data_IF_710155092321
#
_entry.id   IF_710155092321
#
_cell.length_a   1.000
_cell.length_b   1.000
_cell.length_c   1.000
_cell.angle_alpha   90.00
_cell.angle_beta   90.00
_cell.angle_gamma   90.00
#
_symmetry.space_group_name_H-M   'P 1'
#
loop_
_entity.id
_entity.type
_entity.pdbx_description
1 polymer ?
#
# COMPACT_ATOMS: atom_id res chain seq x y z
N UNK A 1 11.78 -39.92 1.00
CA UNK A 1 11.11 -38.81 2.11
C UNK A 1 10.15 -37.95 2.01
N UNK A 2 8.82 -38.26 2.81
CA UNK A 2 7.71 -36.71 2.34
C UNK A 2 7.88 -36.16 4.19
N UNK A 3 7.81 -35.23 4.23
CA UNK A 3 7.91 -34.25 5.40
C UNK A 3 7.89 -32.70 4.43
N UNK A 4 6.36 -32.00 4.40
CA UNK A 4 6.27 -30.65 4.14
C UNK A 4 4.68 -30.49 4.71
N UNK A 5 5.08 -29.49 6.06
CA UNK A 5 4.25 -29.74 7.28
C UNK A 5 2.78 -28.63 6.16
N UNK A 6 1.31 -29.25 6.98
CA UNK A 6 0.13 -28.55 6.69
C UNK A 6 0.27 -27.45 7.72
N UNK A 7 0.46 -25.99 7.44
CA UNK A 7 0.16 -25.12 8.33
C UNK A 7 -1.57 -24.65 8.17
N UNK A 8 -2.69 -25.15 8.80
CA UNK A 8 -3.53 -24.70 8.58
C UNK A 8 -4.39 -23.99 9.29
N UNK A 9 -4.80 -22.89 8.38
CA UNK A 9 -5.17 -21.85 9.27
C UNK A 9 -6.25 -22.12 10.72
N UNK A 10 -6.08 -21.25 11.57
CA UNK A 10 -7.37 -21.36 12.85
C UNK A 10 -6.53 -19.88 13.86
N UNK A 11 -7.83 -18.91 12.93
CA UNK A 11 -8.54 -17.56 13.87
C UNK A 11 -9.49 -17.40 13.46
N UNK A 12 -10.05 -17.62 14.58
CA UNK A 12 -11.77 -17.02 14.32
C UNK A 12 -12.67 -18.20 15.59
N UNK A 13 -12.51 -17.93 16.97
CA UNK A 13 -13.58 -18.43 17.89
C UNK A 13 -13.50 -17.71 19.39
N UNK A 14 -14.41 -16.33 19.41
CA UNK A 14 -15.09 -16.19 20.48
C UNK A 14 -16.03 -17.03 20.71
N UNK A 15 -16.16 -17.59 22.47
CA UNK A 15 -16.93 -17.96 22.71
C UNK A 15 -16.18 -17.86 24.82
N UNK A 16 -17.01 -17.19 25.43
CA UNK A 16 -17.38 -16.76 27.25
C UNK A 16 -17.73 -18.52 27.19
N UNK A 17 -16.90 -18.48 28.88
CA UNK A 17 -17.00 -18.55 30.00
C UNK A 17 -16.64 -18.24 31.02
N UNK A 18 -17.03 -17.64 31.95
CA UNK A 18 -16.89 -17.00 33.31
C UNK A 18 -15.90 -18.00 34.33
N UNK A 19 -15.58 -17.29 35.17
CA UNK A 19 -15.16 -17.75 36.74
C UNK A 19 -15.45 -17.16 37.61
N UNK A 20 -16.36 -16.93 38.86
CA UNK A 20 -16.49 -16.35 39.92
C UNK A 20 -15.46 -16.95 40.92
N UNK A 21 -14.79 -16.16 41.41
CA UNK A 21 -14.22 -16.26 42.83
C UNK A 21 -12.60 -16.33 43.04
N UNK A 22 -11.89 -15.32 43.25
CA UNK A 22 -10.70 -15.28 44.04
C UNK A 22 -10.66 -14.31 45.12
N UNK A 23 -10.73 -14.65 46.22
CA UNK A 23 -10.58 -13.89 47.42
C UNK A 23 -8.84 -13.17 47.58
N UNK A 24 -9.83 -11.66 48.03
CA UNK A 24 -8.40 -10.83 48.35
C UNK A 24 -8.56 -11.22 49.37
N UNK A 25 -6.94 -11.17 49.71
CA UNK A 25 -6.00 -11.24 51.35
C UNK A 25 -5.56 -10.43 51.06
N UNK A 26 -5.41 -9.41 51.86
CA UNK A 26 -4.70 -8.36 52.50
C UNK A 26 -3.61 -9.10 53.62
N UNK A 27 -2.33 -8.48 52.84
CA UNK A 27 -1.03 -8.23 53.77
C UNK A 27 -1.01 -7.07 53.78
N UNK A 28 -0.71 -6.52 55.19
CA UNK A 28 -0.39 -5.30 55.94
C UNK A 28 0.91 -5.49 55.94
N UNK A 29 1.97 -4.71 55.75
CA UNK A 29 3.06 -4.24 56.92
C UNK A 29 4.61 -4.20 56.79
N UNK A 30 5.29 -3.67 56.65
CA UNK A 30 6.76 -2.92 57.33
C UNK A 30 7.95 -3.14 56.07
N UNK A 31 7.93 -1.86 56.10
CA UNK A 31 9.48 -0.75 56.57
C UNK A 31 10.44 -1.33 56.43
N UNK A 32 11.34 -1.03 55.86
CA UNK A 32 12.92 -0.01 56.48
C UNK A 32 13.89 0.10 55.27
N UNK A 33 14.33 1.01 55.55
CA UNK A 33 16.06 1.57 55.08
C UNK A 33 16.10 2.18 53.77
N UNK A 34 16.29 3.44 53.30
CA UNK A 34 17.47 4.05 53.31
C UNK A 34 18.69 3.82 52.92
N UNK A 35 19.44 4.09 51.78
CA UNK A 35 21.14 4.89 51.43
C UNK A 35 20.81 5.98 50.54
N UNK A 36 20.35 7.13 50.65
CA UNK A 36 21.86 8.01 51.11
C UNK A 36 22.71 8.29 49.74
N UNK A 37 23.10 9.15 49.52
CA UNK A 37 24.05 9.92 49.19
C UNK A 37 24.47 9.75 47.23
N UNK A 38 25.02 10.70 46.40
CA UNK A 38 24.79 12.06 46.37
C UNK A 38 25.28 12.57 45.20
N UNK A 39 23.96 13.95 44.80
CA UNK A 39 25.19 15.23 44.51
C UNK A 39 25.86 15.42 43.80
N UNK A 40 25.78 16.16 42.94
CA UNK A 40 26.76 17.61 42.42
C UNK A 40 26.99 17.12 41.24
N UNK A 41 27.84 17.71 39.90
CA UNK A 41 27.06 19.03 39.98
C UNK A 41 28.23 19.55 38.12
N UNK A 42 27.91 20.52 37.18
CA UNK A 42 29.00 21.44 36.94
C UNK A 42 28.45 21.45 35.48
N UNK A 43 27.62 22.62 34.91
CA UNK A 43 28.39 23.71 34.18
C UNK A 43 28.39 22.94 32.30
N UNK A 44 28.48 23.74 31.59
CA UNK A 44 27.36 24.65 31.16
C UNK A 44 27.62 24.55 29.78
N UNK A 45 27.05 25.88 29.05
CA UNK A 45 26.93 25.36 27.72
C UNK A 45 27.25 26.98 26.95
N UNK A 46 27.73 26.66 25.82
CA UNK A 46 27.90 28.36 24.86
C UNK A 46 27.36 28.05 23.74
N UNK A 47 26.71 29.25 23.63
CA UNK A 47 26.44 30.53 22.76
C UNK A 47 26.71 30.21 20.95
N UNK A 48 25.10 30.80 20.71
CA UNK A 48 25.08 31.80 19.71
C UNK A 48 26.01 31.82 18.55
N UNK A 49 24.97 32.10 17.37
CA UNK A 49 25.57 32.65 15.99
C UNK A 49 25.19 31.78 14.94
N UNK A 50 24.70 31.95 13.46
CA UNK A 50 24.44 33.31 13.16
C UNK A 50 22.89 33.33 12.11
N UNK A 51 22.42 34.59 12.34
CA UNK A 51 21.99 34.87 11.13
C UNK A 51 22.39 34.67 9.96
N UNK A 52 21.67 34.28 9.01
CA UNK A 52 21.97 34.42 7.80
C UNK A 52 20.82 34.33 6.30
N UNK A 53 20.15 35.62 6.35
CA UNK A 53 18.97 35.72 5.69
C UNK A 53 20.05 36.41 4.31
N UNK A 54 20.07 35.55 3.26
CA UNK A 54 19.96 35.38 1.91
C UNK A 54 19.04 35.45 0.95
N UNK A 55 18.08 36.29 1.07
CA UNK A 55 17.31 37.20 -0.10
C UNK A 55 18.14 36.78 -1.25
N UNK A 56 17.52 35.80 -1.77
CA UNK A 56 17.81 35.72 -3.30
C UNK A 56 16.53 35.61 -4.12
N UNK A 57 15.94 36.40 -4.57
CA UNK A 57 15.87 37.15 -6.00
C UNK A 57 14.45 36.83 -6.70
N UNK A 58 13.56 36.80 -6.40
CA UNK A 58 12.63 36.60 -7.34
C UNK A 58 12.37 37.31 -8.37
N UNK A 59 13.35 36.40 -9.83
CA UNK A 59 13.42 36.82 -10.97
C UNK A 59 11.81 36.35 -11.53
N UNK A 60 11.25 37.39 -11.84
CA UNK A 60 10.02 37.49 -12.44
C UNK A 60 10.47 36.76 -13.93
N UNK A 61 9.89 35.52 -14.40
CA UNK A 61 9.79 35.05 -15.64
C UNK A 61 9.19 35.40 -16.47
N UNK A 62 9.02 36.20 -17.42
CA UNK A 62 7.85 36.85 -18.69
C UNK A 62 7.33 35.69 -18.69
N UNK A 63 5.71 35.54 -18.81
CA UNK A 63 5.22 34.68 -19.59
C UNK A 63 4.53 35.08 -20.99
N UNK A 64 5.68 34.70 -21.73
CA UNK A 64 5.44 34.96 -23.19
C UNK A 64 4.42 34.05 -23.68
N UNK A 65 3.36 35.32 -24.27
CA UNK A 65 1.83 34.44 -24.50
C UNK A 65 2.02 33.75 -26.18
N UNK A 66 2.30 32.81 -26.42
CA UNK A 66 2.27 32.22 -27.60
C UNK A 66 1.70 31.93 -28.11
N UNK A 67 0.43 32.71 -28.91
CA UNK A 67 -0.86 32.44 -29.78
C UNK A 67 -0.61 31.31 -31.01
N UNK A 68 -0.93 30.08 -30.39
CA UNK A 68 -1.20 29.22 -31.34
C UNK A 68 -2.16 29.64 -32.36
N UNK A 69 -1.82 28.91 -33.69
CA UNK A 69 -2.84 29.28 -34.54
C UNK A 69 -3.93 28.33 -34.70
N UNK A 70 -5.06 28.86 -35.11
CA UNK A 70 -6.40 27.89 -35.36
C UNK A 70 -6.11 26.62 -35.92
N UNK A 71 -6.26 25.87 -35.13
CA UNK A 71 -6.44 24.21 -36.00
C UNK A 71 -7.92 23.99 -36.73
N UNK A 72 -7.85 24.02 -37.76
CA UNK A 72 -9.12 23.75 -38.42
C UNK A 72 -9.54 22.15 -38.36
N UNK A 73 -11.01 22.06 -37.52
CA UNK A 73 -11.19 20.52 -37.77
C UNK A 73 -11.21 20.22 -39.47
N UNK A 74 -11.22 18.69 -39.56
CA UNK A 74 -11.58 18.25 -40.52
C UNK A 74 -13.14 17.21 -39.88
N UNK A 75 -14.09 17.70 -40.74
CA UNK A 75 -15.08 16.95 -41.09
C UNK A 75 -15.18 15.83 -41.89
N UNK A 76 -15.34 14.48 -41.04
CA UNK A 76 -15.31 13.57 -41.55
C UNK A 76 -17.14 12.65 -41.80
N UNK A 77 -17.60 12.50 -42.53
CA UNK A 77 -18.83 11.58 -43.17
C UNK A 77 -19.02 11.01 -42.45
N UNK A 78 -20.19 10.43 -41.65
CA UNK A 78 -20.92 9.72 -41.93
C UNK A 78 -21.43 8.56 -42.54
N UNK A 79 -20.75 7.16 -42.80
CA UNK A 79 -21.16 5.99 -43.47
C UNK A 79 -22.30 5.06 -42.58
N UNK A 80 -23.47 5.34 -43.29
CA UNK A 80 -24.42 4.16 -42.95
C UNK A 80 -23.89 2.58 -43.64
N UNK A 81 -23.55 1.61 -42.45
CA UNK A 81 -23.69 0.31 -42.85
C UNK A 81 -24.63 -0.22 -42.53
N UNK A 82 -25.31 -0.89 -43.38
CA UNK A 82 -26.57 -1.83 -43.25
C UNK A 82 -26.60 -2.96 -42.12
N UNK A 83 -27.13 -3.23 -41.21
CA UNK A 83 -27.10 -4.20 -40.03
C UNK A 83 -28.13 -5.48 -40.66
N UNK A 84 -27.44 -6.43 -41.33
CA UNK A 84 -27.69 -7.91 -41.71
C UNK A 84 -28.28 -8.49 -40.06
N UNK A 85 -29.26 -8.43 -39.76
CA UNK A 85 -29.50 -9.35 -38.98
C UNK A 85 -30.16 -10.99 -38.67
N UNK A 86 -28.45 -11.39 -38.45
CA UNK A 86 -28.28 -12.86 -38.07
C UNK A 86 -29.01 -12.91 -36.53
N UNK A 87 -29.96 -14.10 -37.07
CA UNK A 87 -30.46 -14.15 -35.37
C UNK A 87 -29.34 -15.15 -34.98
N UNK A 88 -28.80 -15.07 -33.92
CA UNK A 88 -27.98 -16.24 -32.89
C UNK A 88 -28.83 -16.16 -32.20
N UNK A 89 -29.31 -17.76 -31.99
CA UNK A 89 -30.31 -18.17 -30.46
C UNK A 89 -29.15 -18.01 -29.70
N UNK A 90 -29.49 -16.98 -28.86
CA UNK A 90 -28.79 -16.71 -27.52
C UNK A 90 -29.29 -17.67 -26.65
N UNK A 91 -28.49 -18.42 -26.39
CA UNK A 91 -28.20 -19.26 -25.13
C UNK A 91 -28.60 -18.68 -23.51
N UNK A 92 -28.90 -19.09 -22.78
CA UNK A 92 -29.55 -17.94 -21.64
C UNK A 92 -28.14 -18.04 -21.15
N UNK A 93 -27.67 -16.80 -21.03
CA UNK A 93 -26.58 -16.37 -20.21
C UNK A 93 -26.62 -16.90 -19.05
N UNK A 94 -25.78 -17.94 -18.70
CA UNK A 94 -25.72 -18.47 -17.42
C UNK A 94 -25.67 -17.64 -16.60
N UNK A 95 -26.34 -16.59 -15.64
CA UNK A 95 -25.72 -15.55 -14.63
C UNK A 95 -24.97 -16.51 -13.86
N UNK A 96 -23.55 -16.64 -14.01
CA UNK A 96 -22.43 -17.33 -13.34
C UNK A 96 -22.04 -16.84 -12.02
N UNK A 97 -22.70 -17.58 -11.11
CA UNK A 97 -22.64 -17.33 -9.50
C UNK A 97 -20.86 -16.88 -9.45
N UNK A 98 -20.62 -15.81 -9.10
CA UNK A 98 -19.60 -15.17 -8.64
C UNK A 98 -18.64 -16.09 -8.20
N UNK A 99 -17.46 -16.12 -8.22
CA UNK A 99 -16.61 -17.13 -7.38
C UNK A 99 -16.44 -16.27 -6.00
N UNK A 100 -16.55 -17.58 -5.12
CA UNK A 100 -16.99 -17.58 -3.68
C UNK A 100 -16.06 -16.37 -2.98
N UNK A 101 -14.67 -17.47 -3.97
CA UNK A 101 -13.25 -16.39 -3.03
C UNK A 101 -13.50 -15.22 -3.74
N UNK A 102 -14.30 -14.40 -4.63
CA UNK A 102 -14.12 -13.23 -5.38
C UNK A 102 -15.61 -12.57 -4.19
N UNK A 103 -16.32 -12.99 -4.24
CA UNK A 103 -17.24 -12.51 -3.18
C UNK A 103 -16.51 -12.49 -1.49
N UNK A 104 -15.84 -13.40 -1.00
CA UNK A 104 -14.92 -13.08 -0.19
C UNK A 104 -13.94 -12.08 -0.18
N UNK A 105 -13.46 -12.14 -1.11
CA UNK A 105 -12.01 -10.98 -0.81
C UNK A 105 -12.49 -9.36 -1.49
N UNK A 106 -13.66 -9.31 -1.83
CA UNK A 106 -14.36 -8.03 -2.29
C UNK A 106 -15.10 -7.83 -0.74
N UNK A 107 -15.32 -8.17 0.30
CA UNK A 107 -16.09 -7.94 1.64
C UNK A 107 -14.61 -7.36 2.30
N UNK A 108 -13.61 -7.96 2.29
CA UNK A 108 -11.82 -7.41 2.98
C UNK A 108 -11.48 -6.06 2.24
N UNK A 109 -11.63 -5.60 1.30
CA UNK A 109 -11.60 -4.20 0.84
C UNK A 109 -10.85 -3.07 1.52
N UNK A 110 -9.40 -2.97 1.65
CA UNK A 110 -8.56 -2.10 2.52
C UNK A 110 -8.85 -2.00 4.30
N UNK A 111 -8.93 -4.00 4.49
CA UNK A 111 -8.68 -4.46 6.16
C UNK A 111 -7.70 -5.29 5.74
N UNK A 112 -6.84 -4.91 6.78
CA UNK A 112 -5.30 -5.39 6.90
C UNK A 112 -5.51 -5.62 8.64
N UNK A 113 -4.94 -6.90 8.73
CA UNK A 113 -4.62 -7.71 9.79
C UNK A 113 -6.20 -7.27 11.25
N UNK A 114 -7.29 -7.24 10.28
CA UNK A 114 -8.65 -6.91 10.95
C UNK A 114 -8.97 -5.42 10.97
N UNK A 115 -8.53 -4.91 11.14
CA UNK A 115 -8.57 -3.45 10.91
C UNK A 115 -8.41 -2.06 9.87
N UNK A 116 -9.60 -1.91 9.34
CA UNK A 116 -10.38 -1.23 8.22
C UNK A 116 -9.96 -0.08 8.20
N UNK A 117 -9.20 0.87 7.01
CA UNK A 117 -8.66 2.06 6.34
C UNK A 117 -9.58 2.82 5.09
N UNK A 118 -10.35 3.39 5.28
CA UNK A 118 -11.19 4.16 4.46
C UNK A 118 -9.89 4.89 3.09
N UNK A 119 -9.05 5.59 3.45
CA UNK A 119 -7.56 5.46 2.44
C UNK A 119 -7.35 4.17 1.56
N UNK A 120 -7.21 3.45 2.39
CA UNK A 120 -6.43 1.89 1.63
C UNK A 120 -7.77 1.44 0.71
N UNK A 121 -9.08 1.38 1.37
CA UNK A 121 -10.41 0.80 0.42
C UNK A 121 -10.07 1.95 -0.79
N UNK A 122 -9.98 3.27 -0.95
CA UNK A 122 -9.76 3.78 -1.99
C UNK A 122 -8.39 3.86 -2.94
N UNK A 123 -7.38 3.65 -2.49
CA UNK A 123 -6.52 2.84 -3.47
C UNK A 123 -7.20 1.57 -4.21
N UNK A 124 -7.31 0.64 -2.84
CA UNK A 124 -7.65 -0.64 -3.81
C UNK A 124 -8.75 -0.99 -4.46
N UNK A 125 -10.03 0.07 -4.86
CA UNK A 125 -11.19 0.60 -5.73
C UNK A 125 -10.57 1.07 -6.80
N UNK A 126 -9.19 2.41 -6.93
CA UNK A 126 -9.08 2.86 -7.99
C UNK A 126 -7.71 1.59 -8.89
N UNK A 127 -7.12 0.53 -7.70
CA UNK A 127 -6.41 -0.16 -8.32
C UNK A 127 -7.62 -1.02 -9.64
N UNK A 128 -8.60 -1.47 -8.60
CA UNK A 128 -9.15 -2.51 -9.62
C UNK A 128 -10.27 -1.45 -10.60
N UNK A 129 -10.17 -0.51 -10.71
CA UNK A 129 -10.93 0.34 -11.78
C UNK A 129 -9.65 0.46 -13.37
N UNK A 130 -8.18 0.27 -12.97
CA UNK A 130 -7.52 0.57 -13.78
C UNK A 130 -7.37 -1.15 -14.06
N UNK A 131 -7.57 -2.10 -13.50
CA UNK A 131 -7.99 -3.32 -13.79
C UNK A 131 -9.22 -3.72 -14.70
N UNK A 132 -9.58 -3.04 -14.74
CA UNK A 132 -11.32 -3.29 -15.58
C UNK A 132 -11.13 -2.54 -16.91
N UNK A 133 -9.91 -1.37 -16.57
CA UNK A 133 -9.53 -0.59 -17.61
C UNK A 133 -8.43 -1.37 -18.53
N UNK A 134 -8.28 -2.43 -18.39
CA UNK A 134 -7.33 -3.29 -19.19
C UNK A 134 -5.52 -3.60 -18.40
N UNK A 135 -5.57 -2.87 -17.31
CA UNK A 135 -3.93 -3.62 -16.44
C UNK A 135 -3.99 -4.95 -16.53
N UNK A 136 -3.16 -5.15 -16.81
CA UNK A 136 -2.88 -6.57 -16.52
C UNK A 136 -1.47 -6.89 -15.94
N UNK A 137 -0.50 -5.86 -15.96
CA UNK A 137 0.40 -5.57 -15.24
C UNK A 137 0.19 -4.92 -13.40
N UNK A 138 -0.15 -5.52 -12.55
CA UNK A 138 -0.39 -4.68 -11.06
C UNK A 138 0.54 -4.16 -10.65
N UNK A 139 1.44 -5.01 -10.64
CA UNK A 139 3.20 -4.23 -10.10
C UNK A 139 3.76 -3.31 -10.98
N UNK A 140 3.09 -3.45 -12.16
CA UNK A 140 3.40 -1.68 -12.70
C UNK A 140 2.87 -0.27 -12.43
N UNK A 141 1.52 -0.88 -11.69
CA UNK A 141 1.14 0.46 -11.38
C UNK A 141 1.47 0.84 -9.97
N UNK A 142 1.38 2.23 -9.88
CA UNK A 142 1.56 3.10 -8.56
C UNK A 142 0.12 2.68 -7.74
N UNK A 143 -0.80 2.95 -7.78
CA UNK A 143 -2.14 2.73 -7.06
C UNK A 143 -2.47 1.11 -6.84
N UNK A 144 -1.83 0.33 -7.72
CA UNK A 144 -1.98 -1.28 -7.19
C UNK A 144 -1.09 -1.63 -6.47
N UNK A 145 0.46 -1.34 -6.24
CA UNK A 145 1.49 -1.45 -5.16
C UNK A 145 1.02 -0.93 -4.13
N UNK A 146 0.58 0.58 -4.01
CA UNK A 146 -0.18 1.46 -3.12
C UNK A 146 -1.05 0.55 -1.94
N UNK A 147 -2.03 0.15 -3.26
CA UNK A 147 -2.76 -0.90 -2.30
C UNK A 147 -2.77 -1.94 -1.83
N UNK A 148 -1.69 -2.88 -2.16
CA UNK A 148 -1.09 -3.92 -2.05
C UNK A 148 -0.38 -3.82 -0.01
N UNK A 149 0.28 -2.61 -0.32
CA UNK A 149 0.73 -1.98 0.75
C UNK A 149 0.01 -2.18 2.28
N UNK A 150 -1.40 -1.56 2.07
CA UNK A 150 -2.39 -0.73 3.01
C UNK A 150 -3.00 -2.06 3.31
N UNK A 151 -4.12 -3.10 2.06
CA UNK A 151 -4.34 -4.21 2.23
C UNK A 151 -4.03 -5.35 2.19
N UNK A 152 -2.87 -5.72 2.23
CA UNK A 152 -2.23 -7.23 1.59
C UNK A 152 -2.22 -7.25 0.37
N UNK A 153 -1.17 -7.84 -0.02
CA UNK A 153 -0.61 -8.85 -1.43
C UNK A 153 -1.64 -10.17 -1.75
N UNK A 154 -2.09 -10.83 -0.95
CA UNK A 154 -3.44 -11.54 -1.44
C UNK A 154 -4.35 -11.29 -1.88
N UNK A 155 -5.17 -9.89 -0.84
CA UNK A 155 -6.65 -9.11 -1.23
C UNK A 155 -6.19 -8.53 -2.85
N UNK A 156 -4.96 -8.12 -2.70
CA UNK A 156 -4.86 -7.26 -3.93
C UNK A 156 -4.94 -8.19 -5.97
N UNK A 157 -3.98 -9.15 -5.04
CA UNK A 157 -3.74 -10.44 -6.55
C UNK A 157 -5.02 -10.71 -6.69
N UNK A 158 -5.58 -11.34 -5.41
CA UNK A 158 -6.84 -12.18 -5.46
C UNK A 158 -8.05 -10.72 -5.88
N UNK A 159 -8.30 -10.14 -5.95
CA UNK A 159 -8.77 -9.04 -6.42
C UNK A 159 -8.95 -8.72 -7.53
N UNK A 160 -7.67 -8.54 -8.32
CA UNK A 160 -7.28 -8.32 -9.51
C UNK A 160 -7.80 -9.79 -10.58
N UNK A 161 -7.07 -10.40 -10.00
CA UNK A 161 -7.82 -12.36 -10.75
C UNK A 161 -9.25 -12.43 -11.04
N UNK A 162 -9.83 -11.67 -9.95
CA UNK A 162 -11.60 -11.52 -9.37
C UNK A 162 -11.97 -10.99 -10.93
N UNK A 163 -10.97 -10.08 -11.79
CA UNK A 163 -11.67 -9.18 -12.64
C UNK A 163 -10.89 -9.31 -13.98
N UNK A 164 -9.72 -9.76 -13.98
CA UNK A 164 -9.04 -9.90 -15.36
C UNK A 164 -8.55 -11.69 -15.13
N UNK A 165 -8.96 -12.39 -15.50
CA UNK A 165 -8.37 -13.83 -15.78
C UNK A 165 -7.30 -14.31 -16.14
N UNK A 166 -6.28 -13.37 -16.92
CA UNK A 166 -5.04 -13.94 -17.11
C UNK A 166 -4.26 -13.70 -16.10
N UNK A 167 -4.65 -12.39 -14.76
CA UNK A 167 -3.60 -12.46 -13.95
C UNK A 167 -4.18 -13.39 -12.84
N UNK A 168 -5.60 -14.12 -12.86
CA UNK A 168 -5.83 -15.45 -12.32
C UNK A 168 -4.92 -16.35 -12.75
N UNK A 169 -4.70 -16.66 -13.94
CA UNK A 169 -4.29 -17.75 -14.79
C UNK A 169 -2.17 -17.79 -14.57
N UNK A 170 -1.84 -16.73 -14.37
CA UNK A 170 -0.77 -16.71 -14.08
C UNK A 170 -0.41 -16.82 -11.95
N UNK A 171 -1.45 -16.43 -11.24
CA UNK A 171 -1.29 -16.48 -9.60
C UNK A 171 -0.36 -14.94 -9.27
N UNK A 172 -0.73 -15.31 -7.79
CA UNK A 172 0.45 -14.28 -7.17
C UNK A 172 1.88 -14.42 -7.61
N UNK A 173 3.01 -15.95 -7.68
CA UNK A 173 3.70 -15.69 -7.95
C UNK A 173 4.61 -15.77 -9.14
N UNK A 174 3.28 -15.58 -10.40
CA UNK A 174 3.65 -15.63 -11.79
C UNK A 174 3.92 -14.21 -11.80
N UNK A 175 3.09 -13.24 -11.47
CA UNK A 175 3.03 -11.98 -11.62
C UNK A 175 4.79 -11.31 -12.20
N UNK A 176 5.01 -10.10 -12.72
CA UNK A 176 6.11 -9.44 -13.25
C UNK A 176 6.16 -8.46 -12.08
N UNK A 177 7.45 -8.75 -12.31
CA UNK A 177 8.55 -8.13 -10.97
C UNK A 177 8.05 -6.74 -11.09
N UNK A 178 8.28 -5.47 -9.87
CA UNK A 178 7.91 -4.76 -9.90
C UNK A 178 8.86 -4.16 -10.84
N UNK A 179 7.64 -3.10 -11.41
CA UNK A 179 8.32 -2.12 -12.53
C UNK A 179 9.32 -0.77 -11.68
N UNK A 180 10.65 -1.21 -12.21
CA UNK A 180 11.93 -0.65 -11.51
C UNK A 180 12.07 1.33 -11.67
N UNK A 181 11.26 1.55 -12.70
CA UNK A 181 10.71 2.82 -12.65
C UNK A 181 9.72 3.45 -11.68
N UNK A 182 8.47 2.21 -11.96
CA UNK A 182 8.06 2.74 -10.23
C UNK A 182 9.08 2.53 -8.91
N UNK A 183 9.87 1.63 -8.73
CA UNK A 183 10.69 1.87 -7.38
C UNK A 183 11.72 2.89 -7.17
N UNK A 184 11.89 3.66 -8.46
CA UNK A 184 12.77 4.81 -8.62
C UNK A 184 12.12 5.58 -8.02
N UNK A 185 10.67 5.93 -8.68
CA UNK A 185 9.54 7.31 -7.97
C UNK A 185 9.30 6.65 -6.33
N UNK A 186 9.81 5.95 -5.90
CA UNK A 186 9.28 5.39 -4.05
C UNK A 186 10.78 6.31 -3.42
N UNK A 187 12.13 5.95 -4.23
CA UNK A 187 13.76 5.99 -3.36
C UNK A 187 14.53 6.82 -4.14
N UNK A 188 13.45 7.77 -5.30
CA UNK A 188 14.16 8.47 -6.07
C UNK A 188 16.04 8.53 -7.27
N UNK A 189 16.25 9.28 -7.47
CA UNK A 189 17.21 9.24 -8.10
C UNK A 189 18.41 7.78 -7.99
N UNK A 190 18.83 7.76 -6.67
CA UNK A 190 19.83 6.71 -6.07
C UNK A 190 19.34 5.57 -6.18
N UNK A 191 18.42 4.84 -6.88
CA UNK A 191 17.64 3.83 -7.75
C UNK A 191 18.96 3.38 -8.35
N UNK A 192 19.23 4.15 -9.39
CA UNK A 192 19.82 4.12 -10.45
C UNK A 192 21.54 4.18 -9.90
N UNK A 193 21.98 3.99 -9.07
CA UNK A 193 23.48 4.34 -8.40
C UNK A 193 24.06 3.09 -8.47
N UNK A 194 25.51 2.88 -8.51
CA UNK A 194 25.89 1.18 -8.26
C UNK A 194 25.01 0.96 -7.03
N UNK A 195 24.66 -0.40 -7.07
CA UNK A 195 24.06 -0.95 -5.77
C UNK A 195 22.34 -0.74 -5.55
N UNK A 196 22.33 0.55 -5.82
CA UNK A 196 20.87 1.40 -5.37
C UNK A 196 20.93 1.73 -4.06
N UNK A 197 19.26 2.33 -4.29
CA UNK A 197 19.24 2.63 -2.38
C UNK A 197 17.70 1.98 -2.29
N UNK A 198 18.11 1.46 -0.77
CA UNK A 198 17.09 1.00 -0.21
C UNK A 198 15.74 1.78 -0.05
N UNK A 199 14.16 1.04 -0.30
CA UNK A 199 13.28 2.25 0.52
C UNK A 199 13.54 2.53 2.28
N UNK A 200 13.34 3.78 2.79
CA UNK A 200 13.24 3.70 3.84
C UNK A 200 11.91 4.14 4.23
N UNK A 201 11.56 4.74 5.75
CA UNK A 201 10.55 4.50 6.02
C UNK A 201 9.73 6.12 5.19
N UNK A 202 10.71 7.37 5.12
CA UNK A 202 10.36 8.32 4.49
C UNK A 202 10.08 7.97 3.28
N UNK A 203 10.69 7.16 2.27
CA UNK A 203 10.17 7.06 0.84
C UNK A 203 8.77 6.44 1.21
N UNK A 204 8.38 5.37 1.84
CA UNK A 204 7.44 4.46 1.84
C UNK A 204 6.03 5.74 1.89
N UNK A 205 6.24 6.38 3.15
CA UNK A 205 5.32 8.00 3.41
C UNK A 205 4.97 8.34 2.22
N UNK A 206 5.84 8.79 1.72
CA UNK A 206 6.10 9.48 0.56
C UNK A 206 5.17 9.39 -0.45
N UNK A 207 5.51 7.58 -0.88
CA UNK A 207 5.00 6.99 -1.99
C UNK A 207 3.28 6.88 -1.71
N UNK A 208 2.93 6.60 -0.38
CA UNK A 208 2.04 6.02 0.01
C UNK A 208 0.41 7.48 -0.35
N UNK A 209 1.16 8.81 0.49
CA UNK A 209 0.62 10.06 0.75
C UNK A 209 0.90 10.45 -0.90
N UNK A 210 1.40 10.42 -1.94
CA UNK A 210 1.60 10.96 -3.15
C UNK A 210 0.85 10.08 -3.97
N UNK A 211 0.75 8.88 -3.69
CA UNK A 211 -0.73 8.21 -4.36
C UNK A 211 -1.85 8.89 -4.01
N UNK A 212 -2.15 8.52 -2.88
CA UNK A 212 -3.53 9.20 -2.40
C UNK A 212 -3.69 10.26 -3.26
N UNK A 213 -2.56 11.63 -3.12
CA UNK A 213 -3.02 12.21 -3.90
C UNK A 213 -2.81 12.82 -5.38
N UNK A 214 -2.56 11.46 -5.89
CA UNK A 214 -2.73 10.99 -7.25
C UNK A 214 -3.97 10.57 -7.89
N UNK A 215 -5.09 10.44 -7.16
CA UNK A 215 -6.32 9.46 -7.03
C UNK A 215 -7.16 11.33 -6.29
N UNK A 216 -6.86 11.85 -6.29
CA UNK A 216 -7.49 12.87 -5.69
C UNK A 216 -8.16 12.73 -4.07
N UNK A 217 -7.91 12.06 -3.50
CA UNK A 217 -8.41 11.50 -2.09
C UNK A 217 -8.52 12.94 -1.02
N UNK A 218 -9.24 12.82 -0.82
CA UNK A 218 -9.06 13.67 0.80
C UNK A 218 -9.24 13.15 2.10
N UNK A 219 -9.00 11.66 1.94
CA UNK A 219 -9.14 10.94 3.25
C UNK A 219 -7.52 10.47 3.35
N UNK A 220 -7.30 10.61 4.87
CA UNK A 220 -5.93 10.43 4.79
C UNK A 220 -5.72 9.42 6.14
N UNK A 221 -4.52 8.58 6.20
CA UNK A 221 -4.75 7.46 7.32
C UNK A 221 -3.92 8.11 8.14
N UNK A 222 -3.97 7.49 9.76
CA UNK A 222 -2.94 7.96 10.46
C UNK A 222 -1.64 7.47 10.50
N UNK A 223 -0.34 8.48 9.93
CA UNK A 223 0.88 8.05 9.96
C UNK A 223 1.51 7.20 10.35
N UNK A 224 1.18 7.25 12.17
CA UNK A 224 2.16 6.57 13.02
C UNK A 224 1.38 4.95 12.85
N UNK A 225 0.28 5.29 13.48
CA UNK A 225 -1.20 3.87 13.53
C UNK A 225 -1.10 2.63 12.41
N UNK A 226 -1.06 3.67 11.34
CA UNK A 226 -1.63 2.57 10.02
C UNK A 226 -0.74 2.87 9.13
N UNK A 227 0.44 4.05 8.68
CA UNK A 227 1.12 4.08 8.27
C UNK A 227 2.77 3.80 8.18
N UNK A 228 3.08 3.67 9.09
CA UNK A 228 4.46 3.29 9.99
C UNK A 228 4.21 2.04 10.91
N UNK A 229 3.57 1.99 11.63
CA UNK A 229 3.57 0.96 12.21
C UNK A 229 3.06 -0.43 11.71
N UNK A 230 1.54 -0.60 11.30
CA UNK A 230 0.43 -1.49 10.43
C UNK A 230 1.67 -1.40 9.06
N UNK A 231 1.47 -0.26 8.22
CA UNK A 231 1.81 -1.26 6.84
C UNK A 231 3.12 -1.05 6.94
N UNK A 232 4.00 -0.14 7.16
CA UNK A 232 5.18 -0.35 6.51
C UNK A 232 5.93 -1.42 7.70
N UNK A 233 5.91 -1.38 9.15
CA UNK A 233 6.30 -2.60 9.75
C UNK A 233 5.73 -3.75 9.93
N UNK A 234 4.93 -4.33 9.27
CA UNK A 234 4.74 -5.42 8.18
C UNK A 234 5.53 -5.77 7.00
N UNK A 235 5.81 -4.86 6.51
CA UNK A 235 6.54 -4.85 5.30
C UNK A 235 7.94 -5.56 6.06
N UNK A 236 8.56 -4.44 7.02
CA UNK A 236 9.87 -4.32 7.59
C UNK A 236 10.05 -6.20 8.30
N UNK A 237 9.12 -6.62 8.91
CA UNK A 237 8.97 -7.51 9.78
C UNK A 237 8.72 -8.92 8.46
N UNK A 238 8.43 -8.47 7.45
CA UNK A 238 8.18 -10.02 6.46
C UNK A 238 9.31 -10.26 5.91
N UNK A 239 10.54 -8.79 5.44
CA UNK A 239 11.74 -8.33 4.48
C UNK A 239 12.83 -8.80 5.70
N UNK A 240 12.46 -8.85 6.94
CA UNK A 240 14.09 -8.77 8.00
C UNK A 240 15.56 -8.04 7.43
N UNK A 241 15.40 -7.03 7.00
CA UNK A 241 16.29 -5.86 6.65
C UNK A 241 16.92 -4.90 7.33
N UNK A 242 16.28 -4.66 8.40
CA UNK A 242 15.97 -3.71 9.36
C UNK A 242 15.15 -2.83 9.04
N UNK A 243 15.53 -1.32 9.42
CA UNK A 243 14.94 0.12 9.02
C UNK A 243 14.35 0.27 7.67
N UNK A 244 15.04 -0.36 6.48
CA UNK A 244 15.16 0.07 4.77
C UNK A 244 15.06 -1.40 3.97
N UNK A 245 13.98 -1.25 3.52
CA UNK A 245 13.96 -2.21 2.64
C UNK A 245 14.57 -2.74 1.04
N UNK A 246 15.77 -3.33 0.69
CA UNK A 246 16.01 -3.62 -0.70
C UNK A 246 14.96 -3.19 -1.48
N UNK A 247 14.93 -3.36 -3.13
CA UNK A 247 14.21 -3.72 -4.10
C UNK A 247 14.01 -5.02 -3.96
N UNK A 248 14.72 -5.90 -4.13
CA UNK A 248 14.57 -7.98 -3.93
C UNK A 248 13.68 -7.93 -3.00
N UNK A 249 13.99 -7.81 -1.66
CA UNK A 249 12.92 -7.90 -0.38
C UNK A 249 11.25 -7.41 -1.07
N UNK A 250 11.11 -5.90 -1.50
CA UNK A 250 10.09 -5.66 -1.46
C UNK A 250 9.28 -5.90 -2.40
N UNK A 251 10.20 -6.15 -3.86
CA UNK A 251 9.96 -7.10 -4.73
C UNK A 251 8.98 -8.81 -4.33
N UNK A 252 10.26 -9.24 -3.56
CA UNK A 252 9.80 -10.68 -3.26
C UNK A 252 8.46 -10.23 -2.37
N UNK A 253 8.36 -9.35 -1.26
CA UNK A 253 7.41 -9.05 -0.50
C UNK A 253 6.08 -9.22 -1.08
N UNK A 254 5.74 -8.33 -2.28
CA UNK A 254 4.81 -8.38 -3.56
C UNK A 254 4.19 -9.96 -3.80
N UNK A 255 5.36 -10.74 -4.10
CA UNK A 255 5.05 -11.75 -4.38
C UNK A 255 4.14 -12.89 -3.74
N UNK A 256 5.00 -13.02 -2.14
CA UNK A 256 5.39 -14.26 -1.63
C UNK A 256 5.04 -13.83 0.23
N UNK A 257 4.78 -12.50 0.28
CA UNK A 257 3.93 -12.63 1.63
C UNK A 257 2.51 -13.10 2.27
N UNK A 258 1.83 -13.37 1.16
CA UNK A 258 0.78 -13.35 1.02
C UNK A 258 -0.17 -13.00 2.49
N UNK A 259 0.31 -11.69 2.73
CA UNK A 259 -0.48 -10.55 3.59
C UNK A 259 -1.94 -10.27 3.78
#
# INVERSE_FOLDING_TARGET
MKVVALYVVAFMAVLTRGVPGAVVQRQDGGILSTIIGGLSSVLAPPTSGSTDSRMLSSTLGSFTTILLPPTSFPSTSASASSSTTTVTTVSPSTTSIPDQECVSIAKYQGVYHGRFSEPCALLASACRSKISGGLADIWSDRTCVAAATCQGTYLTVGAAGCINPSIKSIGDDGQQSLNYNLYAEIVGECAWAPGGCPITQQNFIDFFYGTLSSIDSTVWPDVQRDVIELWWGSIKGWALTGDTVPYLNFNDWLHWSHS
#
